data_IF_606210481126
#
_entry.id   IF_606210481126
#
_cell.length_a   1.000
_cell.length_b   1.000
_cell.length_c   1.000
_cell.angle_alpha   90.00
_cell.angle_beta   90.00
_cell.angle_gamma   90.00
#
_symmetry.space_group_name_H-M   'P 1'
#
loop_
_entity.id
_entity.type
_entity.pdbx_description
1 polymer ?
#
# COMPACT_ATOMS: atom_id res chain seq x y z
N UNK A 1 7.25 25.11 -10.59
CA UNK A 1 7.67 24.51 -9.44
C UNK A 1 8.30 23.69 -9.27
N UNK A 2 8.50 22.84 -8.09
CA UNK A 2 9.33 21.41 -7.89
C UNK A 2 8.29 20.08 -7.97
N UNK A 3 8.89 19.39 -9.22
CA UNK A 3 8.40 17.62 -9.65
C UNK A 3 7.71 16.94 -8.59
N UNK A 4 6.49 17.01 -8.42
CA UNK A 4 5.93 16.14 -7.17
C UNK A 4 5.87 14.58 -7.91
N UNK A 5 6.44 13.45 -6.73
CA UNK A 5 6.88 12.71 -6.85
C UNK A 5 5.63 11.49 -6.11
N UNK A 6 5.14 10.76 -6.60
CA UNK A 6 4.30 9.73 -6.28
C UNK A 6 4.22 8.15 -6.69
N UNK A 7 4.25 7.11 -5.47
CA UNK A 7 4.55 5.96 -5.80
C UNK A 7 2.64 5.36 -5.97
N UNK A 8 2.96 4.43 -6.52
CA UNK A 8 1.41 3.64 -7.35
C UNK A 8 1.67 2.29 -7.76
N UNK A 9 0.67 1.50 -8.23
CA UNK A 9 1.23 0.21 -8.50
C UNK A 9 1.53 0.65 -10.23
N UNK A 10 2.15 0.24 -10.64
CA UNK A 10 2.28 0.01 -12.15
C UNK A 10 1.03 -0.07 -13.28
N UNK A 11 0.07 -0.73 -12.63
CA UNK A 11 -0.91 -1.05 -13.55
C UNK A 11 -1.53 0.14 -13.65
N UNK A 12 -1.94 0.87 -12.33
CA UNK A 12 -2.64 2.20 -12.39
C UNK A 12 -2.26 3.13 -12.81
N UNK A 13 -0.60 3.36 -12.90
CA UNK A 13 0.16 4.17 -13.64
C UNK A 13 -0.03 3.74 -15.47
N UNK A 14 -0.41 2.42 -15.55
CA UNK A 14 -0.24 2.50 -16.87
C UNK A 14 -1.63 3.43 -17.60
N UNK A 15 -0.96 3.55 -18.97
CA UNK A 15 -1.91 4.74 -19.97
C UNK A 15 -1.76 6.23 -19.21
N UNK A 16 -1.45 6.67 -18.58
CA UNK A 16 -1.29 7.92 -17.47
C UNK A 16 -0.20 8.42 -17.95
N UNK A 17 -0.19 9.21 -19.59
CA UNK A 17 1.17 9.86 -20.08
C UNK A 17 1.78 11.03 -19.41
N UNK A 18 0.80 11.29 -18.30
CA UNK A 18 1.49 12.67 -17.29
C UNK A 18 2.21 12.06 -16.06
N UNK A 19 2.55 10.51 -15.87
CA UNK A 19 3.38 10.03 -14.85
C UNK A 19 4.38 9.57 -15.88
N UNK A 20 5.69 10.23 -15.56
CA UNK A 20 6.63 9.66 -16.03
C UNK A 20 7.75 8.50 -15.07
N UNK A 21 7.91 7.84 -15.50
CA UNK A 21 8.51 6.56 -14.86
C UNK A 21 9.80 7.32 -14.10
N UNK A 22 10.05 7.14 -12.85
CA UNK A 22 11.32 7.47 -12.15
C UNK A 22 11.89 6.32 -11.95
N UNK A 23 11.07 5.12 -10.69
CA UNK A 23 11.93 3.83 -10.89
C UNK A 23 10.79 3.07 -10.48
N UNK A 24 11.42 2.08 -10.70
CA UNK A 24 10.22 0.63 -10.35
C UNK A 24 10.81 -0.80 -9.66
N UNK A 25 10.03 -0.91 -8.48
CA UNK A 25 9.66 -1.73 -7.72
C UNK A 25 9.21 -3.11 -7.63
N UNK A 26 9.36 -4.10 -8.20
CA UNK A 26 8.00 -4.97 -8.43
C UNK A 26 6.66 -4.61 -8.82
N UNK A 27 5.68 -4.76 -8.60
CA UNK A 27 4.29 -4.25 -9.09
C UNK A 27 4.48 -3.06 -9.05
N UNK A 28 5.11 -2.09 -8.09
CA UNK A 28 5.06 -0.44 -7.79
C UNK A 28 6.11 0.21 -8.42
N UNK A 29 5.61 1.31 -8.56
CA UNK A 29 6.92 2.32 -9.22
C UNK A 29 6.82 3.51 -8.70
N UNK A 30 7.80 4.29 -8.44
CA UNK A 30 7.88 5.69 -8.28
C UNK A 30 7.71 6.46 -9.44
N UNK A 31 6.82 7.11 -10.11
CA UNK A 31 6.61 8.34 -11.03
C UNK A 31 6.93 10.04 -10.83
N UNK A 32 6.98 10.78 -11.32
CA UNK A 32 7.39 11.75 -11.87
C UNK A 32 6.06 12.88 -12.14
N UNK A 33 5.53 14.16 -11.94
CA UNK A 33 4.72 14.77 -12.20
C UNK A 33 5.77 15.81 -12.67
N UNK A 34 5.85 16.45 -13.57
CA UNK A 34 6.09 17.29 -13.91
C UNK A 34 5.14 18.55 -13.68
N UNK A 35 5.87 19.65 -13.64
CA UNK A 35 5.55 21.28 -13.26
C UNK A 35 3.83 21.33 -14.33
N UNK A 36 4.51 21.15 -15.56
CA UNK A 36 3.47 21.47 -16.74
C UNK A 36 1.85 20.77 -16.57
N UNK A 37 2.14 19.53 -15.89
CA UNK A 37 0.92 18.56 -15.57
C UNK A 37 0.15 18.81 -14.25
N UNK A 38 1.00 19.53 -13.66
CA UNK A 38 0.25 20.11 -11.78
C UNK A 38 -1.27 20.57 -11.81
N UNK A 39 -1.57 21.43 -13.09
CA UNK A 39 -2.28 22.57 -13.33
C UNK A 39 -3.94 21.09 -13.67
N UNK A 40 -3.52 20.29 -13.78
CA UNK A 40 -4.47 19.33 -14.78
C UNK A 40 -5.73 18.64 -13.75
N UNK A 41 -5.61 18.89 -12.49
CA UNK A 41 -6.85 18.42 -11.54
C UNK A 41 -6.87 17.36 -11.63
N UNK A 42 -5.40 16.54 -11.27
CA UNK A 42 -5.01 15.26 -11.60
C UNK A 42 -5.71 14.16 -9.81
N UNK A 43 -6.91 13.47 -10.67
CA UNK A 43 -7.10 12.79 -9.36
C UNK A 43 -6.18 11.65 -8.93
N UNK A 44 -5.64 11.59 -7.87
CA UNK A 44 -4.40 10.79 -7.89
C UNK A 44 -4.92 9.81 -6.34
N UNK A 45 -5.88 9.94 -5.98
CA UNK A 45 -6.91 9.13 -5.02
C UNK A 45 -7.24 7.95 -6.26
N UNK A 46 -7.68 8.08 -7.71
CA UNK A 46 -8.56 6.91 -7.67
C UNK A 46 -7.32 6.08 -8.50
N UNK A 47 -6.16 6.16 -8.49
CA UNK A 47 -5.16 5.23 -8.84
C UNK A 47 -4.75 4.56 -7.63
N UNK A 48 -4.99 5.23 -6.33
CA UNK A 48 -4.56 5.01 -5.00
C UNK A 48 -2.99 5.59 -4.86
N UNK A 49 -2.51 6.71 -5.50
CA UNK A 49 -1.22 7.45 -5.44
C UNK A 49 -0.42 7.60 -3.89
N UNK A 50 0.19 7.76 -3.59
CA UNK A 50 0.80 8.05 -2.52
C UNK A 50 1.98 9.21 -2.46
N UNK A 51 1.72 10.60 -2.30
CA UNK A 51 2.96 11.35 -2.40
C UNK A 51 4.20 11.10 -1.83
N UNK A 52 5.53 11.31 -2.25
CA UNK A 52 6.89 11.12 -1.61
C UNK A 52 7.48 12.44 -1.53
N UNK A 53 8.02 12.90 -0.67
CA UNK A 53 8.98 14.26 -0.91
C UNK A 53 10.28 13.83 -2.18
N UNK A 54 10.87 14.88 -2.31
CA UNK A 54 12.10 14.36 -3.29
C UNK A 54 12.84 13.22 -3.08
N UNK A 55 13.06 13.50 -1.86
CA UNK A 55 14.56 12.51 -1.07
C UNK A 55 13.65 11.33 -0.87
N UNK A 56 12.46 11.05 -0.66
CA UNK A 56 12.09 9.78 -0.60
C UNK A 56 11.80 9.04 -1.79
N UNK A 57 11.72 9.82 -2.76
CA UNK A 57 11.52 9.28 -4.09
C UNK A 57 13.13 9.35 -4.86
N UNK A 58 14.05 9.75 -4.66
CA UNK A 58 15.87 9.34 -4.93
C UNK A 58 16.24 8.18 -4.21
N UNK A 59 15.42 7.91 -3.04
CA UNK A 59 16.00 7.16 -2.43
C UNK A 59 15.67 5.78 -2.79
N UNK A 60 14.33 5.88 -3.50
CA UNK A 60 14.09 4.39 -4.13
C UNK A 60 15.12 3.62 -4.85
N UNK A 61 15.99 4.42 -6.02
CA UNK A 61 17.15 3.72 -6.33
C UNK A 61 18.22 2.57 -5.31
N UNK A 62 18.06 3.25 -4.02
CA UNK A 62 18.81 2.14 -2.72
C UNK A 62 18.24 1.17 -2.44
N UNK A 63 16.74 1.30 -2.60
CA UNK A 63 15.87 0.23 -2.11
C UNK A 63 16.49 -1.43 -2.72
N UNK A 64 17.13 -1.77 -3.42
CA UNK A 64 17.90 -3.10 -3.63
C UNK A 64 19.27 -3.16 -3.53
N UNK A 65 19.98 -2.29 -2.79
CA UNK A 65 21.21 -2.15 -2.75
C UNK A 65 21.95 -3.11 -1.68
N UNK A 66 21.75 -4.17 -1.88
CA UNK A 66 22.38 -5.43 -1.16
C UNK A 66 23.85 -5.53 -0.69
N UNK A 67 24.36 -4.96 -2.50
CA UNK A 67 25.84 -5.17 -2.35
C UNK A 67 26.66 -3.99 -2.00
N UNK A 68 25.78 -2.83 -1.50
CA UNK A 68 26.38 -1.64 -0.90
C UNK A 68 26.86 -0.55 -2.13
N UNK A 69 26.85 -0.85 -3.64
CA UNK A 69 26.58 -0.01 -4.48
C UNK A 69 25.51 0.04 -5.46
N UNK A 70 24.67 0.83 -6.29
CA UNK A 70 24.31 0.85 -7.47
C UNK A 70 24.98 0.94 -8.72
N UNK A 71 24.45 0.57 -9.86
CA UNK A 71 24.37 1.07 -11.16
C UNK A 71 23.61 1.75 -12.35
N UNK A 72 24.02 2.93 -12.13
CA UNK A 72 23.14 4.43 -12.86
C UNK A 72 23.27 4.76 -14.48
N UNK A 73 22.39 3.99 -15.24
CA UNK A 73 22.82 4.13 -16.28
C UNK A 73 22.07 5.37 -16.66
N UNK A 74 23.30 5.89 -18.01
CA UNK A 74 22.97 7.40 -18.54
C UNK A 74 21.43 7.69 -19.31
N UNK A 75 20.60 8.97 -19.31
CA UNK A 75 19.62 8.52 -19.96
C UNK A 75 18.41 8.13 -19.09
N UNK A 76 18.57 8.03 -17.89
CA UNK A 76 17.61 7.62 -17.14
C UNK A 76 16.70 8.68 -16.43
N UNK A 77 15.44 8.69 -16.29
CA UNK A 77 14.59 10.12 -15.09
C UNK A 77 15.44 10.21 -14.01
N UNK A 78 16.27 9.34 -13.24
CA UNK A 78 17.39 9.08 -11.98
C UNK A 78 18.78 10.01 -12.33
N UNK A 79 18.85 9.71 -13.21
CA UNK A 79 19.80 10.37 -13.50
C UNK A 79 20.43 11.80 -13.17
N UNK A 80 19.09 12.97 -13.32
CA UNK A 80 18.98 14.36 -12.86
C UNK A 80 19.55 14.43 -11.49
N UNK A 81 19.16 13.62 -10.28
CA UNK A 81 19.38 13.52 -9.18
C UNK A 81 20.74 13.02 -8.57
N UNK A 82 21.35 12.24 -9.22
CA UNK A 82 22.59 12.07 -9.20
C UNK A 82 24.20 12.53 -9.94
N UNK A 83 24.79 13.23 -9.57
CA UNK A 83 25.93 13.58 -10.48
C UNK A 83 26.75 12.26 -11.19
N UNK A 84 26.11 12.42 -12.75
CA UNK A 84 27.43 11.70 -13.66
C UNK A 84 28.76 12.23 -12.58
N UNK A 85 29.63 11.13 -12.48
CA UNK A 85 31.04 10.45 -12.00
C UNK A 85 31.92 10.39 -13.73
N UNK A 86 32.57 11.62 -13.60
CA UNK A 86 33.35 11.33 -15.14
C UNK A 86 33.93 10.13 -15.24
N UNK A 87 34.06 9.77 -16.66
CA UNK A 87 34.28 8.85 -17.38
C UNK A 87 35.25 9.16 -18.22
N UNK A 88 36.41 9.21 -18.49
CA UNK A 88 37.86 9.27 -19.15
C UNK A 88 37.36 8.24 -20.54
N UNK A 89 36.91 9.03 -21.72
CA UNK A 89 37.02 8.09 -22.93
C UNK A 89 35.83 6.75 -22.63
N UNK A 90 35.32 6.64 -24.17
CA UNK A 90 34.43 5.94 -24.52
C UNK A 90 33.20 5.75 -23.68
N UNK A 91 32.18 6.27 -23.97
CA UNK A 91 30.99 6.83 -23.43
C UNK A 91 30.30 5.53 -22.29
N UNK A 92 30.36 5.27 -21.53
CA UNK A 92 30.10 4.03 -20.28
C UNK A 92 28.66 4.03 -20.55
N UNK A 93 27.74 3.20 -20.87
CA UNK A 93 26.65 3.36 -20.74
C UNK A 93 26.02 2.92 -18.91
N UNK A 94 26.50 2.98 -18.21
CA UNK A 94 26.30 2.99 -16.45
C UNK A 94 27.50 3.51 -15.87
N UNK A 95 27.56 3.84 -14.65
CA UNK A 95 28.27 4.66 -13.89
C UNK A 95 28.09 3.91 -12.50
N UNK A 96 28.92 3.13 -11.84
CA UNK A 96 28.98 2.42 -10.32
C UNK A 96 28.59 3.42 -9.17
N UNK A 97 28.02 3.58 -8.15
CA UNK A 97 27.62 4.75 -7.40
C UNK A 97 27.89 3.63 -6.01
N UNK A 98 28.99 3.82 -5.73
CA UNK A 98 29.03 3.13 -3.96
C UNK A 98 28.06 3.72 -2.84
N UNK A 99 27.27 3.36 -2.02
CA UNK A 99 26.68 4.01 -1.19
C UNK A 99 27.29 4.69 0.06
N UNK A 100 26.87 5.51 0.74
CA UNK A 100 26.81 5.89 1.80
C UNK A 100 26.13 5.47 2.95
N UNK A 101 26.39 5.53 4.45
CA UNK A 101 25.40 5.12 5.35
C UNK A 101 24.46 5.59 5.13
N UNK A 102 24.44 6.77 4.78
CA UNK A 102 22.99 7.57 4.64
C UNK A 102 22.12 6.89 3.78
N UNK A 103 22.66 6.88 2.49
CA UNK A 103 22.38 6.10 1.27
C UNK A 103 21.48 5.00 1.35
N UNK A 104 22.47 4.13 2.34
CA UNK A 104 21.47 2.69 3.08
C UNK A 104 20.19 2.97 3.99
N UNK A 105 20.53 3.88 5.12
CA UNK A 105 19.62 4.44 5.68
C UNK A 105 18.16 4.56 4.86
N UNK A 106 18.46 5.43 3.87
CA UNK A 106 17.28 6.25 3.65
C UNK A 106 16.57 5.10 2.15
N UNK A 107 17.07 4.08 2.32
CA UNK A 107 16.79 2.94 0.84
C UNK A 107 16.26 2.09 2.07
N UNK A 108 16.37 2.22 3.29
CA UNK A 108 15.46 1.03 3.77
C UNK A 108 14.15 1.64 4.14
N UNK A 109 14.62 3.22 4.69
CA UNK A 109 13.24 3.81 4.40
C UNK A 109 12.13 3.98 3.28
N UNK A 110 12.56 4.06 2.49
CA UNK A 110 12.12 3.58 1.48
C UNK A 110 11.47 2.07 1.54
N UNK A 111 12.25 1.30 1.42
CA UNK A 111 11.31 -0.03 1.72
C UNK A 111 10.36 -0.49 2.72
N UNK A 112 10.42 0.54 3.82
CA UNK A 112 9.02 0.46 4.84
C UNK A 112 7.97 0.95 4.13
N UNK A 113 8.40 2.38 3.38
CA UNK A 113 7.04 3.03 2.83
C UNK A 113 5.95 2.22 1.51
N UNK A 114 7.43 1.49 1.01
CA UNK A 114 7.13 0.85 0.36
C UNK A 114 6.24 -0.56 0.28
N UNK A 115 6.54 -1.15 1.69
CA UNK A 115 5.94 -2.51 2.53
C UNK A 115 4.71 -1.88 2.81
N UNK A 116 4.90 -0.99 3.51
CA UNK A 116 3.39 -0.28 4.05
C UNK A 116 1.98 -0.19 2.90
N UNK A 117 2.71 0.50 1.86
CA UNK A 117 2.16 0.60 0.83
C UNK A 117 1.58 -0.52 0.32
N UNK A 118 1.94 -1.63 -0.14
CA UNK A 118 1.84 -3.22 -0.27
C UNK A 118 0.92 -3.49 0.39
N UNK A 119 1.00 -3.58 1.76
CA UNK A 119 0.46 -4.26 2.86
C UNK A 119 -1.36 -3.16 2.80
N UNK A 120 -1.04 -1.69 2.62
CA UNK A 120 -2.63 -1.12 2.76
C UNK A 120 -3.60 -1.26 1.86
N UNK A 121 -2.75 -1.28 0.68
CA UNK A 121 -3.31 -1.86 -0.66
C UNK A 121 -4.08 -3.24 -0.79
N UNK A 122 -3.52 -4.17 -0.30
CA UNK A 122 -4.18 -5.52 -0.20
C UNK A 122 -5.06 -5.50 0.98
N UNK A 123 -4.64 -4.86 2.20
CA UNK A 123 -5.90 -4.95 3.69
C UNK A 123 -6.80 -4.38 2.54
N UNK A 124 -6.73 -3.11 1.62
CA UNK A 124 -8.17 -2.44 1.19
C UNK A 124 -8.54 -3.05 0.28
N UNK A 125 -8.21 -4.30 -0.53
CA UNK A 125 -8.78 -5.59 -1.09
C UNK A 125 -9.53 -6.15 -0.66
N UNK A 126 -8.81 -6.66 0.19
CA UNK A 126 -9.75 -7.38 1.91
C UNK A 126 -10.39 -7.02 2.04
N UNK A 127 -10.76 -6.20 2.36
CA UNK A 127 -11.99 -4.76 2.75
C UNK A 127 -13.16 -4.99 2.05
N UNK A 128 -12.38 -5.16 0.97
CA UNK A 128 -14.05 -4.93 0.03
C UNK A 128 -14.81 -7.11 -0.06
N UNK A 129 -14.06 -7.64 0.84
CA UNK A 129 -14.54 -8.78 0.76
C UNK A 129 -15.66 -8.70 2.16
N UNK A 130 -15.17 -8.20 2.99
CA UNK A 130 -15.83 -8.07 4.32
C UNK A 130 -17.46 -7.03 4.06
N UNK A 131 -17.53 -5.96 2.76
CA UNK A 131 -18.68 -5.38 2.54
C UNK A 131 -18.39 -5.94 1.17
N UNK A 132 -19.07 -7.09 0.84
CA UNK A 132 -19.29 -7.84 -0.63
C UNK A 132 -19.91 -7.10 -1.49
N UNK A 133 -19.79 -7.20 -3.04
CA UNK A 133 -20.61 -6.41 -3.71
C UNK A 133 -22.43 -7.39 -3.61
N UNK A 134 -22.56 -8.06 -2.71
CA UNK A 134 -24.14 -8.67 -2.89
C UNK A 134 -24.32 -8.03 -1.42
N UNK A 135 -24.09 -7.32 -0.95
CA UNK A 135 -24.70 -6.11 0.11
C UNK A 135 -24.97 -5.37 -0.79
N UNK A 136 -26.16 -4.87 -1.67
CA UNK A 136 -26.28 -4.20 -2.19
C UNK A 136 -26.05 -2.38 -1.82
N UNK A 137 -25.89 -1.73 -2.42
CA UNK A 137 -25.23 -0.03 -1.99
C UNK A 137 -26.36 0.65 -0.88
N UNK A 138 -27.51 0.30 -1.53
CA UNK A 138 -28.97 0.70 -0.47
C UNK A 138 -28.42 0.02 1.18
N UNK A 139 -28.15 -1.25 1.13
CA UNK A 139 -28.28 -1.42 2.30
C UNK A 139 -26.66 -1.21 3.43
N UNK A 140 -25.58 -1.01 2.27
CA UNK A 140 -24.47 -0.29 2.88
C UNK A 140 -24.48 0.69 3.29
N UNK A 141 -26.01 2.41 2.89
CA UNK A 141 -26.16 3.05 3.52
C UNK A 141 -26.66 3.24 4.41
N UNK A 142 -27.51 2.47 4.53
CA UNK A 142 -28.57 2.48 5.59
C UNK A 142 -28.13 1.58 6.87
N UNK A 143 -26.85 0.95 6.49
CA UNK A 143 -25.91 0.28 7.79
C UNK A 143 -25.91 1.32 9.03
N UNK A 144 -25.35 2.13 9.04
CA UNK A 144 -24.91 3.02 9.96
C UNK A 144 -26.23 3.63 10.92
N UNK A 145 -27.26 3.77 9.67
CA UNK A 145 -28.61 4.03 10.33
C UNK A 145 -29.15 2.88 11.22
N UNK A 146 -29.36 1.83 10.88
CA UNK A 146 -29.90 0.12 11.70
C UNK A 146 -29.13 0.50 12.60
N UNK A 147 -28.10 0.28 12.63
CA UNK A 147 -26.50 0.20 13.94
C UNK A 147 -27.02 0.77 15.11
N UNK A 148 -27.20 2.53 14.41
CA UNK A 148 -27.50 3.84 15.77
C UNK A 148 -28.75 3.47 16.25
N UNK A 149 -29.99 3.14 15.81
CA UNK A 149 -31.28 2.84 15.92
C UNK A 149 -31.77 1.54 16.75
N UNK A 150 -30.64 0.48 16.43
CA UNK A 150 -30.43 -0.64 17.16
C UNK A 150 -29.79 -0.75 18.35
N UNK A 151 -28.83 0.03 18.25
CA UNK A 151 -28.26 0.28 19.98
C UNK A 151 -28.47 0.96 20.32
N UNK A 152 -29.68 2.43 19.98
CA UNK A 152 -30.46 2.99 21.00
C UNK A 152 -31.69 2.10 21.81
N UNK A 153 -32.59 1.36 20.81
CA UNK A 153 -33.41 0.23 21.15
C UNK A 153 -32.77 -0.89 21.88
N UNK A 154 -31.78 -1.30 22.10
CA UNK A 154 -31.14 -2.17 23.32
C UNK A 154 -30.72 -1.46 24.44
N UNK A 155 -30.64 -0.51 24.75
CA UNK A 155 -30.53 0.40 25.90
C UNK A 155 -31.56 1.47 26.06
N UNK A 156 -32.76 1.30 25.06
CA UNK A 156 -33.87 2.06 25.79
C UNK A 156 -35.17 1.74 24.56
N UNK A 157 -35.73 0.10 24.87
CA UNK A 157 -36.23 -0.22 24.13
C UNK A 157 -37.77 0.67 23.78
N UNK A 158 -38.13 1.69 23.90
CA UNK A 158 -39.10 2.85 23.81
C UNK A 158 -38.18 4.36 22.68
N UNK A 159 -36.92 3.46 22.89
CA UNK A 159 -36.33 4.57 21.75
C UNK A 159 -36.88 4.72 20.23
N UNK A 160 -36.83 6.18 19.50
CA UNK A 160 -37.19 5.86 18.53
C UNK A 160 -36.64 5.61 17.12
N UNK A 161 -37.23 4.40 16.54
CA UNK A 161 -36.88 3.55 15.69
C UNK A 161 -37.45 3.88 14.29
N UNK A 162 -37.30 4.74 13.51
CA UNK A 162 -38.20 4.94 12.28
C UNK A 162 -37.78 3.91 11.02
N UNK A 163 -36.62 3.63 11.00
CA UNK A 163 -35.91 3.27 9.92
C UNK A 163 -36.19 1.50 10.07
N UNK A 164 -36.32 1.26 11.46
CA UNK A 164 -36.52 -0.45 12.01
C UNK A 164 -37.49 -0.47 11.92
N UNK A 165 -38.65 0.49 12.29
CA UNK A 165 -40.21 -0.03 12.15
C UNK A 165 -40.31 -0.02 10.84
N UNK A 166 -39.87 0.50 10.19
CA UNK A 166 -40.49 0.55 8.62
C UNK A 166 -39.87 -0.53 7.90
N UNK A 167 -38.62 -0.86 8.37
CA UNK A 167 -38.54 -2.45 7.75
C UNK A 167 -38.85 -3.42 8.34
N UNK A 168 -39.27 -3.59 9.81
CA UNK A 168 -39.68 -4.89 10.64
C UNK A 168 -41.15 -4.88 9.84
N UNK A 169 -42.17 -3.58 10.03
CA UNK A 169 -43.28 -3.70 9.02
C UNK A 169 -43.51 -4.43 7.69
N UNK A 170 -42.42 -4.04 7.04
CA UNK A 170 -42.67 -4.14 5.48
C UNK A 170 -42.49 -6.05 5.70
N UNK A 171 -41.22 -6.36 6.64
CA UNK A 171 -40.94 -8.12 6.63
C UNK A 171 -41.85 -8.43 7.41
N UNK A 172 -42.67 -8.19 7.86
CA UNK A 172 -43.73 -8.57 8.88
C UNK A 172 -43.20 -9.57 10.02
N UNK A 173 -42.27 -8.78 10.94
CA UNK A 173 -41.42 -9.17 12.03
C UNK A 173 -41.81 -8.17 12.89
N UNK A 174 -41.22 -8.05 14.21
CA UNK A 174 -41.45 -7.07 14.84
C UNK A 174 -40.17 -6.22 15.06
N UNK A 175 -40.05 -5.25 15.62
CA UNK A 175 -38.80 -4.38 15.80
C UNK A 175 -37.54 -4.97 16.58
N UNK A 176 -38.38 -5.89 17.96
CA UNK A 176 -37.20 -6.47 18.44
C UNK A 176 -36.34 -7.57 17.97
N UNK A 177 -37.18 -8.25 16.87
CA UNK A 177 -36.76 -9.55 16.57
C UNK A 177 -35.42 -8.83 15.50
N UNK A 178 -35.87 -7.65 14.84
CA UNK A 178 -34.64 -6.97 13.82
C UNK A 178 -33.47 -6.46 14.19
N UNK A 179 -33.86 -5.92 15.63
CA UNK A 179 -32.96 -5.33 16.17
C UNK A 179 -31.92 -6.66 16.62
N UNK A 180 -32.07 -7.63 17.16
CA UNK A 180 -31.60 -8.76 17.30
C UNK A 180 -30.58 -9.08 16.20
N UNK A 181 -30.94 -9.29 14.93
CA UNK A 181 -30.81 -9.68 13.99
C UNK A 181 -29.66 -8.66 13.26
N UNK A 182 -29.51 -7.62 13.25
CA UNK A 182 -28.77 -6.38 13.50
C UNK A 182 -27.61 -6.38 14.31
N UNK A 183 -27.67 -6.77 15.66
CA UNK A 183 -26.65 -6.40 16.60
C UNK A 183 -26.08 -7.77 16.15
N UNK A 184 -26.47 -8.82 15.58
CA UNK A 184 -25.74 -9.96 15.46
C UNK A 184 -24.48 -9.90 14.07
N UNK A 185 -25.32 -9.29 13.34
CA UNK A 185 -24.59 -8.60 12.46
C UNK A 185 -23.48 -7.55 12.54
N UNK A 186 -23.71 -6.66 12.88
CA UNK A 186 -23.15 -5.44 13.31
C UNK A 186 -21.76 -6.71 14.17
N UNK A 187 -21.56 -7.25 15.31
CA UNK A 187 -21.13 -8.17 15.60
C UNK A 187 -20.19 -8.80 15.15
N UNK A 188 -20.53 -9.28 14.08
CA UNK A 188 -20.10 -9.60 12.55
C UNK A 188 -19.09 -9.41 12.15
N UNK A 189 -19.19 -8.33 11.69
CA UNK A 189 -18.68 -7.02 10.76
C UNK A 189 -17.52 -6.72 11.51
N UNK A 190 -18.00 -6.15 13.11
CA UNK A 190 -17.10 -5.51 13.87
C UNK A 190 -15.84 -6.58 14.20
N UNK A 191 -16.42 -7.55 14.22
CA UNK A 191 -15.33 -8.71 14.76
C UNK A 191 -14.12 -8.89 13.37
N UNK A 192 -14.80 -8.96 12.53
CA UNK A 192 -14.01 -9.36 10.80
C UNK A 192 -13.10 -7.96 10.90
N UNK A 193 -13.71 -6.89 10.64
CA UNK A 193 -12.92 -5.33 10.66
C UNK A 193 -11.88 -5.77 11.47
N UNK A 194 -12.01 -5.81 12.71
CA UNK A 194 -10.88 -5.87 13.74
C UNK A 194 -9.78 -6.85 13.20
N UNK A 195 -10.41 -7.93 13.22
CA UNK A 195 -9.53 -9.03 12.87
C UNK A 195 -8.34 -8.57 11.99
N UNK A 196 -9.06 -7.71 10.96
CA UNK A 196 -8.19 -7.48 9.35
C UNK A 196 -7.25 -6.51 9.85
N UNK A 197 -8.01 -5.47 10.82
CA UNK A 197 -6.70 -4.32 10.99
C UNK A 197 -6.01 -4.95 11.71
N UNK A 198 -5.94 -5.85 13.04
CA UNK A 198 -5.08 -6.51 13.84
C UNK A 198 -4.09 -7.39 12.97
N UNK A 199 -4.62 -7.90 11.65
CA UNK A 199 -3.89 -8.43 10.58
C UNK A 199 -2.45 -7.81 10.19
N UNK A 200 -2.64 -6.33 9.87
CA UNK A 200 -2.07 -5.23 9.05
C UNK A 200 -1.55 -4.74 10.48
N UNK A 201 -1.54 -3.97 10.94
CA UNK A 201 -0.89 -3.50 12.23
C UNK A 201 0.11 -4.36 12.51
N UNK A 202 0.51 -5.98 12.53
CA UNK A 202 1.00 -7.01 12.87
C UNK A 202 2.16 -6.17 11.64
N UNK A 203 1.68 -6.55 10.23
CA UNK A 203 2.53 -7.02 9.19
C UNK A 203 3.32 -4.93 9.29
N UNK A 204 2.58 -4.23 9.67
CA UNK A 204 3.36 -2.69 10.14
C UNK A 204 4.04 -2.32 10.61
N UNK A 205 3.62 -2.95 12.06
CA UNK A 205 4.92 -3.33 12.87
C UNK A 205 6.52 -3.99 12.69
N UNK A 206 6.59 -5.38 11.74
CA UNK A 206 7.23 -6.15 11.18
C UNK A 206 8.00 -5.14 10.39
N UNK A 207 7.36 -4.52 9.58
CA UNK A 207 8.33 -3.55 8.49
C UNK A 207 9.01 -2.78 9.22
N UNK A 208 8.44 -1.75 10.45
CA UNK A 208 9.03 -0.95 11.60
C UNK A 208 10.14 -1.46 12.51
N UNK A 209 10.41 -2.69 12.29
CA UNK A 209 11.49 -3.39 13.24
C UNK A 209 12.53 -4.07 12.22
N UNK A 210 12.61 -3.30 10.89
CA UNK A 210 13.23 -3.64 10.08
C UNK A 210 14.04 -2.80 10.07
N UNK A 211 15.82 -2.87 10.51
CA UNK A 211 16.82 -2.12 10.51
C UNK A 211 17.98 -2.40 9.71
N UNK A 212 17.88 -3.39 8.46
CA UNK A 212 18.88 -3.77 7.38
C UNK A 212 18.59 -3.73 6.71
N UNK A 213 18.97 -3.32 5.23
CA UNK A 213 18.26 -3.79 3.62
C UNK A 213 18.47 -5.34 3.98
N UNK A 214 19.26 -6.37 4.50
CA UNK A 214 19.22 -7.78 4.05
C UNK A 214 17.65 -7.87 4.93
N UNK A 215 17.06 -7.97 6.25
CA UNK A 215 16.19 -8.00 6.31
C UNK A 215 14.97 -7.15 5.98
N UNK A 216 14.96 -6.61 5.49
CA UNK A 216 14.33 -5.94 4.01
C UNK A 216 14.03 -6.70 3.31
N UNK A 217 14.84 -7.59 2.52
CA UNK A 217 14.85 -8.13 1.11
C UNK A 217 14.45 -9.60 1.80
N UNK A 218 14.72 -10.32 2.86
CA UNK A 218 14.34 -10.87 3.35
C UNK A 218 13.08 -10.96 3.43
N UNK A 219 12.08 -9.99 4.63
CA UNK A 219 11.15 -10.12 4.84
C UNK A 219 9.88 -9.83 3.23
N UNK A 220 10.49 -9.17 2.34
CA UNK A 220 9.83 -9.05 0.83
C UNK A 220 9.66 -10.47 0.14
N UNK A 221 10.54 -11.00 0.66
CA UNK A 221 10.81 -12.73 0.04
C UNK A 221 10.14 -13.27 0.66
N UNK A 222 9.54 -13.51 2.02
CA UNK A 222 8.89 -14.59 3.01
C UNK A 222 7.11 -14.07 2.75
N UNK A 223 7.13 -12.61 2.11
CA UNK A 223 5.78 -11.79 2.67
C UNK A 223 5.29 -11.58 1.12
N UNK A 224 6.51 -10.93 0.73
CA UNK A 224 5.19 -10.12 -0.82
C UNK A 224 5.45 -10.72 -2.07
N UNK A 225 6.39 -12.01 -1.55
CA UNK A 225 6.87 -12.86 -2.81
C UNK A 225 7.81 -12.14 -3.55
N UNK A 226 8.55 -11.06 -3.37
CA UNK A 226 9.41 -10.63 -4.32
C UNK A 226 11.05 -11.50 -3.82
N UNK A 227 11.28 -11.82 -5.16
CA UNK A 227 12.55 -12.18 -4.47
C UNK A 227 13.75 -11.35 -4.21
N UNK A 228 14.32 -12.41 -3.02
CA UNK A 228 15.86 -11.48 -2.46
C UNK A 228 16.82 -11.46 -4.12
N UNK A 229 17.69 -10.67 -3.35
CA UNK A 229 18.71 -10.48 -4.41
C UNK A 229 19.12 -11.84 -4.48
N UNK A 230 19.86 -11.68 -5.94
CA UNK A 230 20.84 -13.16 -6.09
C UNK A 230 21.95 -13.43 -5.22
N UNK A 231 22.34 -12.39 -5.08
CA UNK A 231 23.60 -12.41 -3.88
C UNK A 231 23.03 -12.93 -2.64
N UNK A 232 21.96 -12.26 -2.09
CA UNK A 232 21.58 -12.55 -0.44
C UNK A 232 21.52 -14.00 -0.60
N UNK A 233 20.57 -14.66 -1.63
CA UNK A 233 19.93 -15.94 -2.29
C UNK A 233 21.21 -16.88 -2.08
N UNK A 234 22.58 -16.82 -2.43
CA UNK A 234 23.65 -17.03 -2.42
C UNK A 234 24.46 -17.47 -1.12
N UNK A 235 24.44 -16.49 -0.44
CA UNK A 235 24.67 -16.08 1.17
C UNK A 235 23.81 -16.61 2.29
N UNK A 236 22.35 -16.56 2.21
CA UNK A 236 21.52 -17.20 2.84
C UNK A 236 20.76 -18.19 2.28
N UNK A 237 21.07 -19.68 2.42
CA UNK A 237 20.63 -21.08 1.89
C UNK A 237 18.99 -20.74 2.35
N UNK A 238 18.89 -20.44 3.62
CA UNK A 238 17.40 -20.25 4.15
C UNK A 238 16.35 -19.59 3.78
N UNK A 239 16.73 -18.44 2.47
CA UNK A 239 15.18 -18.04 2.10
C UNK A 239 14.61 -19.14 0.69
N UNK A 240 16.03 -19.96 0.14
CA UNK A 240 15.32 -20.97 -0.49
C UNK A 240 14.69 -19.77 -2.32
N UNK A 241 14.53 -20.79 -3.12
CA UNK A 241 13.98 -20.33 -4.20
C UNK A 241 12.87 -21.63 -4.58
N UNK A 242 11.68 -20.60 -5.70
CA UNK A 242 11.58 -19.27 -5.41
C UNK A 242 10.97 -18.52 -4.30
N UNK A 243 10.69 -17.58 -4.27
CA UNK A 243 10.17 -16.60 -3.50
C UNK A 243 8.62 -17.21 -3.13
N UNK A 244 8.31 -17.12 -1.54
CA UNK A 244 7.03 -17.92 -1.03
C UNK A 244 5.82 -17.22 -2.08
N UNK A 245 5.15 -17.74 -2.13
CA UNK A 245 3.51 -17.14 -2.34
C UNK A 245 3.23 -16.16 -0.98
N UNK A 246 2.76 -14.77 -1.66
CA UNK A 246 2.02 -13.38 -0.64
C UNK A 246 1.42 -14.63 0.50
N UNK A 247 1.88 -14.37 1.45
CA UNK A 247 1.51 -14.66 2.84
C UNK A 247 -0.08 -14.01 4.11
N UNK A 248 -0.18 -13.19 3.19
CA UNK A 248 -1.09 -12.34 3.87
C UNK A 248 -2.44 -12.26 2.92
#
# INVERSE_FOLDING_TARGET
MANIHVLVKQQDASGKGWLESYYGYGAYGVYRIADEHQDMRLDLDSIGAETLTAAEAKSAIFSDAYRGYVKIKTGNAITDDFPEIESDEDVPSSTRYDLTADDIASGLSFNKILFKKYIRDRFNDKAKDIVSARVGDLEQLSFEQQKDEAAAWTADNTASTPMLTTMATARGITVSALVSKINTKVAAYNSAVATKLAEQKVLEDEVDALDTIAKAHKWRHEKLGLTASTEQLAEDSSLGAPASKIQF
#
